data_IF_276970837358
#
_entry.id   IF_276970837358
#
_cell.length_a   1.000
_cell.length_b   1.000
_cell.length_c   1.000
_cell.angle_alpha   90.00
_cell.angle_beta   90.00
_cell.angle_gamma   90.00
#
_symmetry.space_group_name_H-M   'P 1'
#
loop_
_entity.id
_entity.type
_entity.pdbx_description
1 polymer ?
#
# COMPACT_ATOMS: atom_id res chain seq x y z
N UNK A 1 1.18 36.98 -5.52
CA UNK A 1 0.31 36.12 -5.86
C UNK A 1 0.75 34.73 -5.32
N UNK A 2 0.55 34.19 -4.57
CA UNK A 2 1.26 32.80 -4.32
C UNK A 2 -0.02 31.59 -3.88
N UNK A 3 -0.14 30.69 -5.79
CA UNK A 3 -0.74 30.03 -5.64
C UNK A 3 -0.85 28.71 -4.71
N UNK A 4 -1.21 29.10 -3.94
CA UNK A 4 -1.90 27.56 -2.51
C UNK A 4 -1.81 26.53 -3.39
N UNK A 5 -1.50 25.54 -3.90
CA UNK A 5 -2.01 24.07 -4.34
C UNK A 5 -2.46 24.16 -2.73
N UNK A 6 -4.14 24.09 -3.46
CA UNK A 6 -5.17 23.42 -2.33
C UNK A 6 -4.96 21.72 -2.63
N UNK A 7 -3.94 21.50 -1.90
CA UNK A 7 -4.00 19.72 -1.76
C UNK A 7 -5.38 19.33 -1.07
N UNK A 8 -5.34 18.19 -2.93
CA UNK A 8 -6.47 17.33 -2.22
C UNK A 8 -5.99 16.43 -1.19
N UNK A 9 -6.83 16.62 0.04
CA UNK A 9 -6.33 15.61 1.43
C UNK A 9 -7.16 13.99 0.26
N UNK A 10 -6.34 13.80 -0.47
CA UNK A 10 -6.63 12.74 -1.13
C UNK A 10 -6.70 11.46 0.30
N UNK A 11 -7.94 11.22 0.78
CA UNK A 11 -8.38 10.21 2.17
C UNK A 11 -7.44 8.94 1.73
N UNK A 12 -6.62 8.70 2.10
CA UNK A 12 -5.68 7.56 1.82
C UNK A 12 -6.69 6.42 2.24
N UNK A 13 -7.24 5.86 1.77
CA UNK A 13 -8.19 4.34 2.05
C UNK A 13 -7.18 3.59 2.47
N UNK A 14 -7.02 3.21 3.73
CA UNK A 14 -6.32 2.13 4.51
C UNK A 14 -6.53 1.08 3.67
N UNK A 15 -7.84 0.57 3.33
CA UNK A 15 -8.37 -0.23 2.24
C UNK A 15 -7.88 -0.35 0.98
N UNK A 16 -7.63 1.45 0.48
CA UNK A 16 -7.19 1.29 -0.93
C UNK A 16 -6.06 0.56 -1.23
N UNK A 17 -4.88 0.14 -0.31
CA UNK A 17 -3.79 0.07 -0.51
C UNK A 17 -3.60 -1.37 0.16
N UNK A 18 -4.08 -1.56 -0.04
CA UNK A 18 -4.04 -3.39 -0.03
C UNK A 18 -4.35 -4.28 -0.85
N UNK A 19 -3.19 -4.88 -1.66
CA UNK A 19 -2.99 -5.75 -2.60
C UNK A 19 -4.09 -6.81 -2.10
N UNK A 20 -4.98 -7.10 -3.09
CA UNK A 20 -6.23 -8.54 -3.23
C UNK A 20 -5.08 -9.50 -3.31
N UNK A 21 -6.51 -10.73 -3.40
CA UNK A 21 -5.93 -12.00 -4.06
C UNK A 21 -6.18 -11.83 -5.53
N UNK A 22 -7.69 -10.62 -6.01
CA UNK A 22 -7.69 -10.77 -7.24
C UNK A 22 -6.27 -9.65 -7.77
N UNK A 23 -5.74 -8.90 -7.32
CA UNK A 23 -4.67 -8.23 -8.07
C UNK A 23 -3.73 -9.37 -8.08
N UNK A 24 -3.11 -10.09 -7.62
CA UNK A 24 -2.12 -11.18 -7.48
C UNK A 24 -2.25 -12.12 -8.80
N UNK A 25 -3.78 -12.83 -8.17
CA UNK A 25 -4.26 -13.38 -9.72
C UNK A 25 -4.32 -12.67 -10.91
N UNK A 26 -4.07 -11.48 -11.21
CA UNK A 26 -3.70 -10.99 -12.60
C UNK A 26 -2.47 -11.28 -13.06
N UNK A 27 -1.57 -11.35 -12.32
CA UNK A 27 -0.22 -11.04 -12.22
C UNK A 27 0.32 -12.21 -13.02
N UNK A 28 1.01 -12.22 -14.18
CA UNK A 28 1.75 -13.56 -14.61
C UNK A 28 2.70 -14.03 -13.92
N UNK A 29 3.68 -13.04 -13.67
CA UNK A 29 5.11 -13.60 -12.17
C UNK A 29 4.08 -14.57 -10.85
N UNK A 30 2.88 -14.20 -10.89
CA UNK A 30 2.03 -14.67 -9.41
C UNK A 30 1.40 -16.14 -10.40
N UNK A 31 1.20 -16.24 -11.34
CA UNK A 31 0.44 -17.63 -11.71
C UNK A 31 0.74 -19.07 -11.29
N UNK A 32 2.23 -19.17 -11.02
CA UNK A 32 3.19 -19.91 -10.71
C UNK A 32 3.00 -20.41 -9.03
N UNK A 33 2.55 -19.30 -8.58
CA UNK A 33 2.65 -19.70 -7.00
C UNK A 33 1.60 -20.60 -6.49
N UNK A 34 1.96 -20.94 -5.46
CA UNK A 34 1.14 -21.88 -4.47
C UNK A 34 0.26 -20.74 -3.85
N UNK A 35 -1.58 -21.25 -3.53
CA UNK A 35 -2.29 -20.28 -2.82
C UNK A 35 -1.45 -19.77 -1.52
N UNK A 36 -0.62 -20.54 -0.36
CA UNK A 36 -0.17 -20.50 0.33
C UNK A 36 1.09 -19.58 -0.26
N UNK A 37 1.81 -19.51 -1.01
CA UNK A 37 2.68 -18.31 -0.86
C UNK A 37 2.37 -16.83 -1.76
N UNK A 38 0.32 -17.32 -2.61
CA UNK A 38 0.23 -15.70 -3.16
C UNK A 38 -0.25 -15.19 -1.87
N UNK A 39 -0.64 -15.90 -0.46
CA UNK A 39 -1.09 -15.42 0.60
C UNK A 39 0.34 -15.05 1.43
N UNK A 40 1.06 -16.06 1.22
CA UNK A 40 2.48 -14.98 1.91
C UNK A 40 3.01 -13.83 1.29
N UNK A 41 2.73 -13.90 0.01
CA UNK A 41 2.93 -12.35 -0.78
C UNK A 41 2.15 -11.29 -0.29
N UNK A 42 0.97 -11.22 -0.13
CA UNK A 42 -0.51 -10.39 0.41
C UNK A 42 0.27 -9.88 1.29
N UNK A 43 0.48 -10.85 2.63
CA UNK A 43 0.79 -10.38 3.53
C UNK A 43 2.40 -9.61 4.07
N UNK A 44 3.36 -10.04 3.29
CA UNK A 44 4.32 -9.60 3.35
C UNK A 44 4.29 -8.04 2.69
N UNK A 45 3.83 -7.82 1.53
CA UNK A 45 3.74 -6.53 0.79
C UNK A 45 2.71 -5.50 1.75
N UNK A 46 1.69 -6.23 2.61
CA UNK A 46 0.90 -5.30 3.72
C UNK A 46 1.68 -5.21 4.81
N UNK A 47 2.93 -5.85 5.36
CA UNK A 47 3.64 -5.57 6.49
C UNK A 47 4.43 -4.37 6.17
N UNK A 48 4.99 -4.38 5.03
CA UNK A 48 6.30 -3.35 4.59
C UNK A 48 5.21 -2.44 3.99
N UNK A 49 3.74 -2.13 3.60
CA UNK A 49 3.72 -1.17 3.49
C UNK A 49 3.20 -0.25 4.73
N UNK A 50 2.96 -1.08 5.98
CA UNK A 50 2.56 -0.59 7.00
C UNK A 50 3.87 0.01 7.87
N UNK A 51 4.79 -0.34 7.59
CA UNK A 51 5.97 -0.05 8.09
C UNK A 51 5.87 1.17 7.51
N UNK A 52 5.97 1.25 5.99
CA UNK A 52 6.44 2.61 5.34
C UNK A 52 5.19 3.50 5.79
N UNK A 53 4.31 3.18 6.01
CA UNK A 53 3.47 4.21 6.58
C UNK A 53 3.38 4.91 7.24
N UNK A 54 3.78 4.13 8.80
CA UNK A 54 4.09 4.66 9.96
C UNK A 54 5.43 5.41 9.99
N UNK A 55 6.46 5.24 9.18
CA UNK A 55 7.44 5.46 9.28
C UNK A 55 7.63 7.14 8.62
N UNK A 56 6.54 7.59 7.61
CA UNK A 56 6.26 8.35 7.14
C UNK A 56 5.55 9.36 7.69
N UNK A 57 4.75 9.00 8.78
CA UNK A 57 3.68 9.33 9.50
C UNK A 57 4.68 10.06 10.78
N UNK A 58 5.28 9.21 11.26
CA UNK A 58 6.32 9.87 12.24
C UNK A 58 7.33 11.14 12.03
N UNK A 59 7.63 11.03 11.07
CA UNK A 59 8.05 12.19 9.90
C UNK A 59 7.52 13.21 9.81
N UNK A 60 6.65 13.40 9.61
CA UNK A 60 5.27 14.12 9.56
C UNK A 60 4.95 15.23 10.54
N UNK A 61 4.88 13.83 11.95
CA UNK A 61 4.34 14.90 13.39
C UNK A 61 5.30 15.98 14.10
N UNK A 62 6.73 15.82 12.97
CA UNK A 62 7.73 16.74 13.69
C UNK A 62 8.16 18.13 12.90
N UNK A 63 7.33 18.57 12.15
CA UNK A 63 7.30 19.71 11.88
C UNK A 63 6.05 20.48 12.13
#
# INVERSE_FOLDING_TARGET
>A
MTNIRKGKKDTWDKDGLMLTEEDINTQEYCRHLSPEQKSGLIAFVHEISQVLYNSYFESNEHI
#
